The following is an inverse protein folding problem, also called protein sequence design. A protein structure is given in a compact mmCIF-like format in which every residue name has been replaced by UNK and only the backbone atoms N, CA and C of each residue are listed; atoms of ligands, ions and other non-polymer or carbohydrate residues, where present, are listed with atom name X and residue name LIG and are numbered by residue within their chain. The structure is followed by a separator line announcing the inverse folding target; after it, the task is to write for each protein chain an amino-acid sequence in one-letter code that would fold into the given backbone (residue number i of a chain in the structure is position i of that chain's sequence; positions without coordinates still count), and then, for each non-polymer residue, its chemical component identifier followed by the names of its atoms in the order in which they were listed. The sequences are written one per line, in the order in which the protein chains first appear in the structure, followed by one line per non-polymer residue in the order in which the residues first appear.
data_IF_543574772992
#
_entry.id   IF_543574772992
#
_cell.length_a   1.000
_cell.length_b   1.000
_cell.length_c   1.000
_cell.angle_alpha   90.00
_cell.angle_beta   90.00
_cell.angle_gamma   90.00
#
_symmetry.space_group_name_H-M   'P 1'
#
loop_
_entity.id
_entity.type
_entity.pdbx_description
1 polymer ?
#
# COMPACT_ATOMS: atom_id res chain seq x y z
N UNK A 1 5.18 -31.79 -9.22
CA UNK A 1 4.79 -31.17 -8.29
C UNK A 1 4.05 -29.80 -8.58
N UNK A 2 2.56 -30.05 -7.74
CA UNK A 2 1.66 -28.62 -7.99
C UNK A 2 2.42 -27.67 -7.26
N UNK A 3 2.42 -26.32 -7.83
CA UNK A 3 2.95 -25.18 -7.06
C UNK A 3 1.88 -24.93 -5.66
N UNK A 4 2.70 -24.61 -4.88
CA UNK A 4 1.50 -24.70 -3.44
C UNK A 4 1.05 -23.37 -3.71
N UNK A 5 -0.59 -23.86 -3.06
CA UNK A 5 -1.48 -22.87 -3.27
C UNK A 5 -1.27 -21.45 -2.57
N UNK A 6 -0.54 -21.59 -1.73
CA UNK A 6 0.01 -20.19 -1.12
C UNK A 6 0.58 -19.01 -1.83
N UNK A 7 1.35 -19.56 -2.58
CA UNK A 7 2.07 -18.37 -3.26
C UNK A 7 1.11 -17.90 -4.07
N UNK A 8 0.30 -19.16 -5.27
CA UNK A 8 -0.38 -18.41 -6.29
C UNK A 8 -1.59 -17.56 -5.81
N UNK A 9 -1.60 -17.84 -4.04
CA UNK A 9 -3.21 -17.03 -4.18
C UNK A 9 -2.26 -15.49 -3.53
N UNK A 10 -0.80 -15.85 -2.86
CA UNK A 10 0.17 -14.17 -2.37
C UNK A 10 0.40 -13.40 -3.78
N UNK A 11 0.56 -13.90 -4.97
CA UNK A 11 0.90 -13.45 -5.71
C UNK A 11 -0.69 -12.67 -6.26
N UNK A 12 -1.58 -13.45 -6.66
CA UNK A 12 -3.05 -12.73 -6.46
C UNK A 12 -3.32 -11.83 -5.84
N UNK A 13 -3.15 -12.03 -4.84
CA UNK A 13 -2.85 -10.53 -3.37
C UNK A 13 -2.43 -9.73 -4.07
N UNK A 14 -1.24 -9.59 -4.53
CA UNK A 14 -0.47 -8.95 -4.54
C UNK A 14 -1.04 -7.81 -6.22
N UNK A 15 -1.53 -8.52 -6.93
CA UNK A 15 -1.44 -8.00 -8.37
C UNK A 15 -3.28 -7.12 -7.65
N UNK A 16 -4.06 -7.70 -6.82
CA UNK A 16 -5.15 -6.87 -6.28
C UNK A 16 -5.19 -5.42 -5.63
N UNK A 17 -3.59 -5.76 -4.38
CA UNK A 17 -3.29 -4.83 -3.91
C UNK A 17 -2.31 -3.51 -5.41
N UNK A 18 -1.94 -3.76 -5.78
CA UNK A 18 -1.38 -2.74 -7.04
C UNK A 18 -2.32 -2.48 -7.78
N UNK A 19 -3.49 -3.12 -8.02
CA UNK A 19 -4.68 -2.39 -8.85
C UNK A 19 -5.41 -1.22 -7.97
N UNK A 20 -5.46 -1.81 -6.69
CA UNK A 20 -6.20 -0.29 -5.97
C UNK A 20 -5.28 0.58 -6.15
N UNK A 21 -4.13 0.61 -5.42
CA UNK A 21 -3.39 1.74 -5.71
C UNK A 21 -3.52 2.14 -6.90
N UNK A 22 -3.26 1.39 -8.01
CA UNK A 22 -3.59 2.50 -9.32
C UNK A 22 -4.83 3.32 -9.74
N UNK A 23 -6.23 2.50 -8.82
CA UNK A 23 -7.26 3.01 -8.91
C UNK A 23 -7.33 4.05 -8.15
N UNK A 24 -7.02 4.27 -7.24
CA UNK A 24 -6.83 5.51 -5.85
C UNK A 24 -6.05 6.32 -6.99
N UNK A 25 -5.07 5.94 -7.69
CA UNK A 25 -4.20 7.05 -8.46
C UNK A 25 -4.89 7.94 -9.80
N UNK A 26 -5.88 6.90 -10.09
CA UNK A 26 -6.76 7.24 -11.06
C UNK A 26 -7.79 8.20 -10.74
N UNK A 27 -8.26 7.98 -9.45
CA UNK A 27 -9.43 8.92 -8.51
C UNK A 27 -8.95 10.38 -8.56
N UNK A 28 -7.67 10.40 -7.67
CA UNK A 28 -6.69 11.58 -7.28
C UNK A 28 -6.88 12.29 -8.73
N UNK A 29 -6.18 11.63 -10.44
CA UNK A 29 -6.52 12.69 -11.03
C UNK A 29 -7.56 13.09 -11.71
N UNK A 30 -8.72 12.14 -11.34
CA UNK A 30 -9.97 12.77 -12.32
C UNK A 30 -10.65 13.83 -11.28
N UNK A 31 -10.74 13.22 -9.65
CA UNK A 31 -11.09 14.81 -8.60
C UNK A 31 -10.38 16.02 -8.78
N UNK A 32 -9.21 16.22 -9.70
CA UNK A 32 -8.59 17.36 -9.81
C UNK A 32 -9.03 17.71 -11.06
N UNK A 33 -9.30 17.43 -12.33
CA UNK A 33 -9.99 17.01 -13.46
C UNK A 33 -11.50 17.76 -13.24
N UNK A 34 -12.04 17.19 -11.83
CA UNK A 34 -13.53 17.76 -11.78
C UNK A 34 -14.45 17.09 -12.54
N UNK A 35 -13.78 15.88 -13.05
CA UNK A 35 -14.37 14.61 -13.53
C UNK A 35 -15.20 13.67 -12.44
N UNK A 36 -16.15 12.66 -12.77
CA UNK A 36 -17.28 12.14 -11.93
C UNK A 36 -16.36 10.65 -11.14
N UNK A 37 -16.09 10.57 -10.05
CA UNK A 37 -14.94 9.40 -9.32
C UNK A 37 -15.70 8.28 -8.87
N UNK A 38 -17.60 8.72 -9.23
CA UNK A 38 -17.80 7.56 -8.43
C UNK A 38 -17.85 6.38 -8.80
N UNK A 39 -17.66 5.88 -10.09
CA UNK A 39 -17.56 4.50 -10.37
C UNK A 39 -16.17 3.98 -9.82
N UNK A 40 -15.43 4.99 -9.68
CA UNK A 40 -13.80 4.38 -9.07
C UNK A 40 -13.94 4.08 -7.84
N UNK A 41 -14.67 4.84 -7.02
CA UNK A 41 -14.62 4.83 -5.38
C UNK A 41 -15.59 3.61 -5.36
N UNK A 42 -16.55 3.02 -5.96
CA UNK A 42 -17.27 1.92 -5.87
C UNK A 42 -16.03 0.62 -6.20
N UNK A 43 -15.46 0.79 -7.18
CA UNK A 43 -14.43 -0.43 -7.53
C UNK A 43 -13.60 -0.55 -6.53
N UNK A 44 -12.72 0.67 -6.12
CA UNK A 44 -12.23 0.37 -5.11
C UNK A 44 -12.22 -0.45 -3.28
N UNK A 45 -13.59 0.53 -3.14
CA UNK A 45 -14.60 -0.47 -2.11
C UNK A 45 -14.59 -2.09 -2.59
N UNK A 46 -14.76 -2.27 -3.52
CA UNK A 46 -14.97 -3.78 -3.76
C UNK A 46 -13.19 -4.50 -3.83
N UNK A 47 -12.53 -3.68 -3.89
CA UNK A 47 -11.20 -4.35 -4.41
C UNK A 47 -10.59 -4.52 -2.89
N UNK A 48 -10.81 -3.50 -2.46
CA UNK A 48 -10.38 -3.68 -0.46
C UNK A 48 -10.76 -4.83 0.23
N UNK A 49 -12.07 -4.64 -0.07
CA UNK A 49 -12.67 -5.92 0.58
C UNK A 49 -12.28 -6.98 0.01
N UNK A 50 -12.04 -7.28 -1.40
CA UNK A 50 -11.76 -8.70 -1.67
C UNK A 50 -10.12 -8.92 -1.78
N UNK A 51 -9.57 -7.72 -1.18
CA UNK A 51 -7.70 -7.74 -0.88
C UNK A 51 -7.86 -8.31 0.82
N UNK A 52 -8.56 -7.95 1.67
CA UNK A 52 -8.70 -8.52 2.85
C UNK A 52 -9.49 -9.82 3.08
N UNK A 53 -10.25 -10.19 2.20
CA UNK A 53 -10.66 -11.49 2.23
C UNK A 53 -9.57 -12.58 2.09
N UNK A 54 -8.88 -12.06 1.19
CA UNK A 54 -7.87 -12.88 0.24
C UNK A 54 -6.81 -12.95 1.47
N UNK A 55 -6.41 -11.83 2.20
CA UNK A 55 -5.33 -11.85 3.11
C UNK A 55 -5.95 -12.97 4.37
N UNK A 56 -7.20 -12.82 4.65
CA UNK A 56 -7.98 -13.57 5.57
C UNK A 56 -7.47 -15.16 5.12
N UNK A 57 -7.58 -15.55 4.02
CA UNK A 57 -7.50 -16.91 3.48
C UNK A 57 -6.19 -17.21 3.07
N UNK A 58 -5.42 -16.44 3.09
CA UNK A 58 -3.72 -16.78 3.36
C UNK A 58 -3.45 -16.96 4.65
N UNK A 59 -3.67 -16.47 5.30
CA UNK A 59 -3.45 -16.62 7.03
C UNK A 59 -3.73 -17.91 7.46
N UNK A 60 -5.36 -18.45 6.64
CA UNK A 60 -5.35 -19.91 7.07
C UNK A 60 -4.62 -20.55 6.42
N UNK A 61 -4.42 -20.65 5.22
CA UNK A 61 -3.79 -21.51 4.34
C UNK A 61 -2.40 -21.71 5.44
N UNK A 62 -1.63 -20.94 5.64
CA UNK A 62 -0.28 -20.52 6.47
C UNK A 62 -0.74 -21.69 7.31
N UNK A 63 -1.32 -21.17 8.55
CA UNK A 63 -1.58 -21.89 9.53
C UNK A 63 -2.33 -23.11 9.92
N UNK A 64 -3.09 -23.78 8.32
CA UNK A 64 -2.81 -25.27 8.13
C UNK A 64 -2.21 -26.04 7.88
N UNK A 65 -1.20 -25.30 6.74
CA UNK A 65 0.29 -25.48 6.75
C UNK A 65 1.42 -26.00 7.99
N UNK A 66 1.46 -24.82 8.66
CA UNK A 66 2.18 -24.95 9.84
C UNK A 66 1.40 -26.05 11.00
N UNK A 67 -0.15 -26.15 10.74
CA UNK A 67 -0.39 -27.29 11.65
C UNK A 67 -0.09 -28.55 11.42
N UNK A 68 -0.42 -28.50 9.77
CA UNK A 68 0.01 -30.21 9.55
C UNK A 68 1.08 -30.37 9.30
N UNK A 69 2.45 -29.62 10.09
CA UNK A 69 3.83 -29.90 9.97
C UNK A 69 3.88 -30.18 8.19
N UNK A 70 3.21 -29.12 7.31
CA UNK A 70 3.25 -29.51 5.95
C UNK A 70 4.63 -28.72 5.50
N UNK A 71 5.14 -27.52 5.88
CA UNK A 71 5.80 -26.46 5.93
C UNK A 71 7.03 -26.54 7.79
N UNK A 72 8.38 -26.16 7.21
CA UNK A 72 9.18 -25.94 8.26
C UNK A 72 8.97 -24.85 9.31
N UNK A 73 9.28 -24.28 10.56
CA UNK A 73 9.33 -23.70 11.06
C UNK A 73 9.65 -21.83 10.34
N UNK A 74 10.66 -22.41 9.94
CA UNK A 74 11.31 -21.53 9.40
C UNK A 74 10.78 -20.51 8.23
N UNK A 75 9.85 -21.39 7.28
CA UNK A 75 9.19 -21.15 5.83
C UNK A 75 7.97 -20.46 6.44
N UNK A 76 7.74 -20.74 7.99
CA UNK A 76 6.53 -20.50 8.56
C UNK A 76 6.34 -19.09 8.71
N UNK A 77 7.44 -18.61 9.44
CA UNK A 77 8.28 -17.38 9.85
C UNK A 77 8.15 -16.29 8.42
N UNK A 78 9.19 -17.02 7.75
CA UNK A 78 8.87 -16.32 6.13
C UNK A 78 8.03 -15.53 5.90
N UNK A 79 6.73 -16.75 5.65
CA UNK A 79 5.65 -16.65 5.04
C UNK A 79 4.64 -15.30 5.85
N UNK A 80 5.01 -15.36 7.21
CA UNK A 80 4.17 -15.19 8.28
C UNK A 80 5.25 -13.03 7.66
N UNK A 81 6.46 -13.16 7.36
CA UNK A 81 6.52 -11.59 7.00
C UNK A 81 6.11 -10.82 5.87
N UNK A 82 5.94 -11.87 4.89
CA UNK A 82 4.99 -11.62 3.81
C UNK A 82 3.73 -11.31 3.78
N UNK A 83 2.91 -11.61 4.69
CA UNK A 83 1.25 -11.81 5.07
C UNK A 83 1.59 -9.97 5.84
N UNK A 84 2.32 -10.10 6.66
CA UNK A 84 2.59 -8.21 7.35
C UNK A 84 3.31 -7.43 6.67
N UNK A 85 3.62 -7.80 5.44
CA UNK A 85 3.86 -6.73 4.28
C UNK A 85 2.48 -6.23 3.70
N UNK A 86 1.74 -7.40 3.67
CA UNK A 86 0.83 -7.22 2.47
C UNK A 86 -0.68 -6.73 3.27
N UNK A 87 -0.60 -6.94 4.91
CA UNK A 87 -1.18 -6.41 5.74
C UNK A 87 -1.21 -4.50 5.81
N UNK A 88 0.36 -4.53 6.13
CA UNK A 88 0.68 -3.09 6.08
C UNK A 88 0.82 -2.07 5.13
N UNK A 89 0.43 -2.79 3.49
CA UNK A 89 0.38 -2.49 2.32
C UNK A 89 -1.14 -1.98 2.40
N UNK A 90 -2.31 -3.07 2.62
CA UNK A 90 -3.74 -3.04 2.92
C UNK A 90 -4.43 -1.87 3.59
N UNK A 91 -3.74 -1.56 5.02
CA UNK A 91 -3.66 -0.41 5.76
C UNK A 91 -3.44 1.19 4.89
N UNK A 92 -2.21 1.04 4.64
CA UNK A 92 -1.78 2.23 3.89
C UNK A 92 -2.94 2.59 2.56
N UNK A 93 -3.09 1.77 1.85
CA UNK A 93 -4.24 1.56 0.56
C UNK A 93 -5.94 1.97 1.16
N UNK A 94 -5.88 1.59 2.36
CA UNK A 94 -7.14 2.19 3.10
C UNK A 94 -6.70 3.77 3.27
N UNK A 95 -5.68 3.51 4.18
CA UNK A 95 -5.91 5.48 4.71
C UNK A 95 -5.49 6.36 3.46
N UNK A 96 -4.73 5.71 2.22
CA UNK A 96 -4.73 6.82 0.90
C UNK A 96 -6.07 6.97 0.28
N UNK A 97 -7.07 5.77 0.08
CA UNK A 97 -8.34 5.87 0.16
C UNK A 97 -9.50 6.82 1.10
N UNK A 98 -8.75 6.99 2.32
CA UNK A 98 -9.96 7.69 2.80
C UNK A 98 -8.98 9.15 3.22
N UNK A 99 -7.92 9.36 2.85
CA UNK A 99 -7.90 10.50 2.91
C UNK A 99 -7.75 11.61 2.23
N UNK A 100 -8.49 11.16 0.91
CA UNK A 100 -9.07 11.71 -0.57
C UNK A 100 -9.95 13.02 0.29
N UNK A 101 -10.52 13.13 1.40
CA UNK A 101 -11.80 14.10 1.90
C UNK A 101 -10.56 14.99 3.14
N UNK A 102 -9.05 14.85 3.48
CA UNK A 102 -8.92 15.96 4.19
C UNK A 102 -7.44 15.93 3.43
N UNK A 103 -7.60 17.35 3.04
CA UNK A 103 -7.06 18.00 2.34
C UNK A 103 -5.52 18.19 1.66
N UNK A 104 -4.89 18.12 0.76
CA UNK A 104 -3.69 18.38 0.15
C UNK A 104 -3.17 19.15 0.30
N UNK A 105 -2.54 19.22 1.90
CA UNK A 105 -1.89 20.56 2.71
C UNK A 105 -0.35 19.49 3.23
N UNK A 106 0.51 20.47 2.57
CA UNK A 106 1.97 20.42 2.92
C UNK A 106 2.69 18.78 2.98
N UNK A 107 3.07 18.21 2.06
CA UNK A 107 4.71 18.23 1.59
C UNK A 107 5.61 18.23 0.34
N UNK A 108 5.10 19.36 -0.72
CA UNK A 108 5.41 19.09 -1.55
C UNK A 108 6.56 20.62 -2.08
N UNK A 109 7.32 20.77 -1.34
CA UNK A 109 7.99 21.83 -1.42
C UNK A 109 9.68 21.54 -0.56
N UNK A 110 10.31 20.88 -1.08
CA UNK A 110 11.66 20.73 -1.10
C UNK A 110 12.79 20.98 -2.05
N UNK A 111 11.82 21.90 -2.61
CA UNK A 111 12.61 22.76 -3.42
C UNK A 111 12.60 24.40 -2.81
N UNK A 112 13.72 24.59 -1.75
CA UNK A 112 14.83 25.69 -2.28
C UNK A 112 15.51 25.98 -0.59
N UNK A 113 16.23 25.28 -0.48
CA UNK A 113 17.28 26.21 0.30
C UNK A 113 17.71 26.97 -0.19
N UNK A 114 17.06 28.09 0.11
CA UNK A 114 17.87 29.18 -0.16
C UNK A 114 18.15 29.75 1.03
N UNK A 115 19.37 29.82 0.78
CA UNK A 115 20.23 30.96 2.18
C UNK A 115 20.26 31.88 1.64
N UNK A 116 19.27 32.73 2.11
CA UNK A 116 19.83 34.36 1.85
C UNK A 116 20.84 34.74 3.44
N UNK A 117 22.31 34.71 3.32
CA UNK A 117 22.99 35.83 4.05
C UNK A 117 23.28 36.80 3.29
N UNK A 118 22.68 37.89 3.42
CA UNK A 118 23.29 38.83 3.70
C UNK A 118 23.67 39.83 5.27
N UNK A 119 24.89 40.34 4.85
CA UNK A 119 25.69 41.69 5.69
C UNK A 119 26.93 41.67 6.49
N UNK A 120 28.22 41.97 5.92
CA UNK A 120 28.86 43.37 5.89
C UNK A 120 29.52 42.99 7.35
N UNK A 121 30.67 43.37 7.22
CA UNK A 121 32.12 44.37 7.93
C UNK A 121 32.09 43.55 8.74
N UNK A 122 33.64 43.26 8.53
CA UNK A 122 35.13 44.19 8.84
C UNK A 122 36.43 43.09 8.93
N UNK A 123 37.33 44.37 8.06
CA UNK A 123 38.64 43.81 7.60
C UNK A 123 39.50 44.76 9.03
N UNK A 124 40.18 43.59 9.62
CA UNK A 124 41.35 43.99 10.51
C UNK A 124 42.60 43.07 10.25
N UNK A 125 43.28 43.56 9.22
CA UNK A 125 44.93 43.75 9.13
C UNK A 125 45.32 44.47 7.88
#
# INVERSE_FOLDING_TARGET
MAPDPWFSTYDSTCQIAQEIAEKIQQQNQYERNGENTIRLTVTIRTLLQNLKEKIAFLKDLLLNAVSTHQITQLEGDQRQNLLDELITRERLLVASFKNEGAEPDLIRSFSVFHSPLPSHMSPCY
#
